data_IF_022787269723
#
_entry.id   IF_022787269723
#
_cell.length_a   1.000
_cell.length_b   1.000
_cell.length_c   1.000
_cell.angle_alpha   90.00
_cell.angle_beta   90.00
_cell.angle_gamma   90.00
#
_symmetry.space_group_name_H-M   'P 1'
#
loop_
_entity.id
_entity.type
_entity.pdbx_description
1 polymer ?
#
# COMPACT_ATOMS: atom_id res chain seq x y z
N UNK A 1 -1.76 -8.09 -28.28
CA UNK A 1 -2.54 -6.96 -27.75
C UNK A 1 -1.77 -6.20 -26.71
N UNK A 2 -2.41 -4.66 -27.09
CA UNK A 2 -1.99 -3.81 -25.88
C UNK A 2 -2.45 -3.51 -24.61
N UNK A 3 -1.56 -3.26 -23.58
CA UNK A 3 -1.86 -3.45 -22.18
C UNK A 3 -2.06 -1.86 -22.13
N UNK A 4 -3.58 -2.34 -20.92
CA UNK A 4 -4.73 -1.54 -20.57
C UNK A 4 -3.07 -0.59 -19.87
N UNK A 5 -4.47 0.96 -19.81
CA UNK A 5 -3.31 1.84 -19.49
C UNK A 5 -3.98 2.32 -17.87
N UNK A 6 -2.55 2.22 -17.64
CA UNK A 6 -2.78 2.58 -15.54
C UNK A 6 -2.78 3.78 -15.48
N UNK A 7 -3.00 4.40 -14.21
CA UNK A 7 -3.26 5.50 -13.87
C UNK A 7 -2.71 5.80 -12.20
N UNK A 8 -1.99 6.35 -12.28
CA UNK A 8 -1.34 6.00 -10.81
C UNK A 8 -1.47 7.34 -10.00
N UNK A 9 -1.97 7.68 -8.93
CA UNK A 9 -2.48 8.64 -7.71
C UNK A 9 -1.60 8.79 -6.31
N UNK A 10 -0.60 9.41 -6.30
CA UNK A 10 0.37 9.26 -4.68
C UNK A 10 1.87 8.69 -4.73
N UNK A 11 3.15 9.56 -5.56
CA UNK A 11 4.19 9.14 -5.46
C UNK A 11 5.36 9.78 -4.26
N UNK A 12 4.58 9.34 -3.24
CA UNK A 12 5.67 8.76 -1.59
C UNK A 12 6.34 7.94 -1.92
N UNK A 13 6.88 7.73 -0.86
CA UNK A 13 7.97 6.35 -0.24
C UNK A 13 7.37 4.99 -1.07
N UNK A 14 6.24 5.11 -1.19
CA UNK A 14 5.74 3.63 -1.64
C UNK A 14 5.09 3.85 -2.66
N UNK A 15 4.27 4.69 -3.32
CA UNK A 15 3.83 4.94 -4.56
C UNK A 15 4.88 5.07 -5.73
N UNK A 16 5.56 5.66 -5.89
CA UNK A 16 6.78 6.47 -6.85
C UNK A 16 7.69 4.79 -7.03
N UNK A 17 8.26 3.95 -6.32
CA UNK A 17 9.27 3.07 -6.62
C UNK A 17 7.88 1.92 -7.37
N UNK A 18 6.65 1.57 -6.83
CA UNK A 18 5.44 1.05 -7.62
C UNK A 18 5.49 1.54 -8.73
N UNK A 19 5.03 2.89 -8.98
CA UNK A 19 5.06 3.54 -10.66
C UNK A 19 6.38 2.84 -11.34
N UNK A 20 7.57 3.14 -11.05
CA UNK A 20 8.31 2.72 -11.89
C UNK A 20 8.43 1.34 -12.16
N UNK A 21 8.14 0.13 -11.11
CA UNK A 21 7.67 -1.48 -11.43
C UNK A 21 6.67 -1.51 -12.95
N UNK A 22 5.70 -0.77 -12.86
CA UNK A 22 4.32 -0.38 -13.92
C UNK A 22 5.02 -0.40 -15.00
N UNK A 23 6.11 1.06 -15.23
CA UNK A 23 6.73 1.53 -15.98
C UNK A 23 7.90 0.45 -16.74
N UNK A 24 8.51 -0.50 -15.95
CA UNK A 24 9.65 -1.42 -16.34
C UNK A 24 8.89 -3.00 -17.05
N UNK A 25 7.81 -3.28 -16.29
CA UNK A 25 6.88 -3.75 -17.04
C UNK A 25 5.92 -3.61 -18.03
N UNK A 26 6.47 -2.19 -18.64
CA UNK A 26 5.54 -2.00 -20.19
C UNK A 26 4.43 -1.35 -20.18
N UNK A 27 4.23 -1.56 -18.84
CA UNK A 27 2.51 -0.11 -19.05
C UNK A 27 2.49 0.92 -19.61
N UNK A 28 1.47 1.31 -20.37
CA UNK A 28 1.19 2.92 -20.26
C UNK A 28 0.99 3.60 -18.94
N UNK A 29 1.38 4.15 -18.52
CA UNK A 29 1.47 4.93 -17.21
C UNK A 29 0.70 6.46 -17.30
N UNK A 30 -0.15 6.88 -16.69
CA UNK A 30 -0.06 8.34 -16.65
C UNK A 30 -0.14 7.96 -15.07
N UNK A 31 0.67 9.56 -14.67
CA UNK A 31 0.93 9.96 -13.23
C UNK A 31 0.28 10.88 -12.93
N UNK A 32 0.41 11.50 -11.08
CA UNK A 32 -0.10 12.56 -10.54
C UNK A 32 0.36 12.72 -9.34
N UNK A 33 0.53 13.40 -8.40
CA UNK A 33 0.78 13.70 -7.62
C UNK A 33 0.72 14.69 -6.74
N UNK A 34 0.31 15.18 -5.92
CA UNK A 34 -0.11 16.71 -5.22
C UNK A 34 1.08 17.40 -5.36
N UNK A 35 2.80 17.23 -4.86
CA UNK A 35 3.94 17.84 -5.39
C UNK A 35 4.54 17.22 -6.77
N UNK A 36 5.00 18.24 -7.07
CA UNK A 36 5.36 18.29 -8.74
C UNK A 36 6.60 17.66 -8.54
N UNK A 37 7.87 17.61 -8.02
CA UNK A 37 9.08 17.01 -8.97
C UNK A 37 8.92 15.38 -8.51
N UNK A 38 8.46 14.71 -7.75
CA UNK A 38 8.07 13.08 -7.96
C UNK A 38 7.13 13.37 -9.43
N UNK A 39 6.38 13.71 -9.83
CA UNK A 39 5.95 13.73 -11.08
C UNK A 39 6.53 14.27 -12.27
N UNK A 40 7.63 15.00 -12.16
CA UNK A 40 8.68 15.20 -13.39
C UNK A 40 9.80 14.06 -13.66
N UNK A 41 9.79 13.70 -12.37
CA UNK A 41 10.75 12.86 -12.13
C UNK A 41 10.10 11.33 -12.97
N UNK A 42 8.50 11.20 -12.81
CA UNK A 42 7.90 9.71 -13.53
C UNK A 42 7.92 10.36 -14.75
N UNK A 43 8.05 11.40 -15.52
CA UNK A 43 7.42 12.09 -17.15
C UNK A 43 8.90 11.98 -17.69
N UNK A 44 10.03 12.42 -16.57
CA UNK A 44 11.62 11.82 -17.23
C UNK A 44 11.68 10.04 -17.13
N UNK A 45 11.16 9.68 -16.69
CA UNK A 45 11.21 8.25 -17.01
C UNK A 45 10.34 7.73 -18.25
N UNK A 46 9.06 8.37 -18.66
CA UNK A 46 8.12 7.64 -19.39
C UNK A 46 6.71 7.51 -18.97
N UNK A 47 6.66 8.52 -17.81
CA UNK A 47 5.08 8.08 -17.85
C UNK A 47 4.63 9.61 -18.16
N UNK A 48 3.20 9.51 -18.70
CA UNK A 48 2.56 10.66 -18.75
C UNK A 48 2.30 11.78 -17.43
N UNK A 49 2.20 12.74 -17.65
CA UNK A 49 1.47 13.92 -16.31
C UNK A 49 -0.32 14.25 -16.25
N UNK A 50 -0.91 13.65 -15.77
CA UNK A 50 -2.14 13.65 -15.95
C UNK A 50 -2.59 15.27 -15.65
N UNK A 51 -1.75 15.59 -14.81
CA UNK A 51 -2.56 16.91 -14.41
C UNK A 51 -3.17 17.10 -12.77
N UNK A 52 -3.95 16.36 -12.55
CA UNK A 52 -4.83 16.46 -11.50
C UNK A 52 -5.34 14.65 -11.69
N UNK A 53 -6.24 14.54 -10.49
CA UNK A 53 -7.08 13.33 -10.19
C UNK A 53 -7.88 12.78 -11.19
N UNK A 54 -8.43 13.61 -11.68
CA UNK A 54 -9.32 13.94 -12.67
C UNK A 54 -8.67 13.12 -14.17
N UNK A 55 -8.11 14.46 -14.60
CA UNK A 55 -7.35 13.94 -15.30
C UNK A 55 -6.21 12.53 -15.84
N UNK A 56 -5.71 11.81 -14.72
CA UNK A 56 -5.58 10.36 -14.51
C UNK A 56 -6.35 9.58 -15.01
N UNK A 57 -7.62 9.89 -14.09
CA UNK A 57 -8.88 8.61 -14.54
C UNK A 57 -9.74 8.66 -15.99
N UNK A 58 -9.84 9.72 -16.99
CA UNK A 58 -9.93 10.20 -17.91
C UNK A 58 -9.28 9.61 -19.23
N UNK A 59 -7.73 9.56 -18.63
CA UNK A 59 -6.86 8.68 -19.52
C UNK A 59 -6.83 6.77 -19.16
N UNK A 60 -7.26 6.69 -17.76
CA UNK A 60 -6.93 5.38 -17.48
C UNK A 60 -8.16 4.24 -17.66
N UNK A 61 -7.20 3.05 -18.16
CA UNK A 61 -8.35 1.77 -17.86
C UNK A 61 -8.57 1.82 -16.05
N UNK A 62 -7.15 1.45 -15.58
CA UNK A 62 -7.30 0.90 -14.41
C UNK A 62 -6.28 2.46 -13.80
N UNK A 63 -7.06 2.29 -12.41
CA UNK A 63 -6.86 3.88 -11.41
C UNK A 63 -6.33 3.09 -10.28
N UNK A 64 -4.81 3.44 -10.07
CA UNK A 64 -4.22 3.17 -8.38
C UNK A 64 -4.10 4.36 -7.71
N UNK A 65 -4.38 4.16 -6.41
CA UNK A 65 -4.23 5.45 -5.62
C UNK A 65 -2.84 4.83 -4.81
N UNK A 66 -2.14 5.62 -3.86
CA UNK A 66 -1.11 5.22 -2.81
C UNK A 66 -1.23 6.62 -2.22
N UNK A 67 -1.87 6.54 -1.04
CA UNK A 67 -2.32 7.82 -0.34
C UNK A 67 -1.68 7.57 1.53
N UNK A 68 -1.57 9.03 2.16
CA UNK A 68 -1.71 8.53 3.40
C UNK A 68 -2.60 8.36 4.33
N UNK A 69 -4.07 8.51 4.12
CA UNK A 69 -5.17 8.03 5.48
C UNK A 69 -6.22 8.44 4.07
N UNK A 70 -6.96 8.10 4.91
CA UNK A 70 -8.92 8.35 4.33
C UNK A 70 -8.92 9.12 3.80
N UNK A 71 -9.12 10.51 4.45
CA UNK A 71 -9.51 11.87 3.64
C UNK A 71 -8.63 12.05 2.75
N UNK A 72 -7.67 11.71 2.73
CA UNK A 72 -6.42 12.07 1.37
C UNK A 72 -7.08 11.33 0.07
N UNK A 73 -7.26 9.52 0.61
CA UNK A 73 -8.56 9.05 -0.35
C UNK A 73 -9.40 9.58 -0.81
N UNK A 74 -10.37 10.13 0.06
CA UNK A 74 -11.95 10.64 -0.45
C UNK A 74 -11.08 12.13 -0.66
N UNK A 75 -10.91 13.02 -0.43
CA UNK A 75 -10.23 13.80 -0.97
C UNK A 75 -9.80 13.69 -2.70
N UNK A 76 -9.24 12.84 -3.21
CA UNK A 76 -8.78 12.21 -4.29
C UNK A 76 -10.07 11.75 -5.34
N UNK A 77 -10.56 11.28 -4.45
CA UNK A 77 -11.55 9.96 -5.26
C UNK A 77 -12.86 10.76 -5.56
N UNK A 78 -13.50 11.46 -4.59
CA UNK A 78 -14.71 12.23 -4.44
C UNK A 78 -14.81 13.87 -4.67
N UNK A 79 -13.42 14.17 -3.89
CA UNK A 79 -13.18 15.78 -4.20
C UNK A 79 -13.22 16.44 -5.79
N UNK A 80 -13.77 17.52 -5.85
CA UNK A 80 -13.79 18.35 -7.01
C UNK A 80 -12.16 17.91 -7.95
N UNK A 81 -12.27 17.90 -8.82
CA UNK A 81 -11.23 17.29 -9.85
C UNK A 81 -11.04 16.27 -9.62
N UNK A 82 -11.48 15.49 -8.73
CA UNK A 82 -11.39 14.28 -8.45
C UNK A 82 -11.51 12.67 -9.51
N UNK A 83 -11.28 11.68 -9.23
CA UNK A 83 -11.36 10.59 -10.10
C UNK A 83 -12.45 10.36 -10.54
N UNK A 84 -13.62 10.54 -9.38
CA UNK A 84 -14.95 10.30 -9.98
C UNK A 84 -15.46 11.50 -10.89
N UNK A 85 -14.91 12.04 -11.68
CA UNK A 85 -15.14 13.46 -11.86
C UNK A 85 -14.76 13.44 -13.31
N UNK A 86 -13.44 11.92 -13.74
CA UNK A 86 -12.50 11.78 -14.89
C UNK A 86 -13.00 10.11 -15.55
N UNK A 87 -13.71 9.56 -14.00
CA UNK A 87 -13.97 7.88 -14.23
C UNK A 87 -14.45 7.81 -15.39
N UNK A 88 -14.38 6.38 -16.07
CA UNK A 88 -14.71 6.34 -17.20
C UNK A 88 -15.90 5.27 -16.92
N UNK A 89 -17.62 4.43 -17.25
CA UNK A 89 -17.95 3.50 -17.08
C UNK A 89 -16.36 1.95 -17.55
N UNK A 90 -16.62 1.01 -17.06
CA UNK A 90 -16.11 -0.05 -17.01
C UNK A 90 -14.48 0.08 -16.70
N UNK A 91 -13.64 0.79 -16.01
CA UNK A 91 -12.71 1.33 -15.44
C UNK A 91 -13.12 0.46 -13.99
N UNK A 92 -11.81 1.18 -13.58
CA UNK A 92 -11.24 0.19 -11.94
C UNK A 92 -10.28 0.79 -11.54
N UNK A 93 -10.69 1.38 -10.24
CA UNK A 93 -9.91 2.45 -9.48
C UNK A 93 -9.44 0.81 -8.31
N UNK A 94 -8.05 1.13 -7.74
CA UNK A 94 -7.54 0.31 -7.55
C UNK A 94 -6.97 1.05 -5.60
N UNK A 95 -7.43 1.10 -5.14
CA UNK A 95 -6.92 1.69 -3.85
C UNK A 95 -5.93 0.86 -2.87
N UNK A 96 -4.72 1.45 -3.08
CA UNK A 96 -3.45 0.74 -2.42
C UNK A 96 -3.28 1.40 -1.02
N UNK A 97 -3.77 2.29 -0.71
CA UNK A 97 -3.96 2.87 0.69
C UNK A 97 -4.23 2.13 1.63
N UNK A 98 -3.94 2.33 3.09
CA UNK A 98 -4.45 1.56 4.17
C UNK A 98 -5.50 2.56 5.18
N UNK A 99 -6.55 2.26 4.68
CA UNK A 99 -7.97 3.31 4.88
C UNK A 99 -9.06 2.35 6.30
N UNK A 100 -10.18 3.36 6.48
CA UNK A 100 -11.00 2.67 6.83
C UNK A 100 -11.65 1.52 5.96
N UNK A 101 -12.03 0.81 6.32
CA UNK A 101 -12.85 -0.47 5.76
C UNK A 101 -14.28 0.52 5.30
N UNK A 102 -14.93 1.70 6.01
CA UNK A 102 -15.86 1.98 6.21
C UNK A 102 -15.92 3.08 5.23
N UNK A 103 -14.82 3.81 5.02
CA UNK A 103 -14.93 5.06 4.24
C UNK A 103 -14.09 4.36 2.34
N UNK A 104 -13.69 3.00 2.64
CA UNK A 104 -13.58 2.03 1.40
C UNK A 104 -15.04 1.96 0.67
N UNK A 105 -15.69 1.70 1.80
CA UNK A 105 -17.37 0.55 1.38
C UNK A 105 -17.83 1.86 0.74
N UNK A 106 -18.08 3.11 0.93
CA UNK A 106 -18.56 4.31 0.75
C UNK A 106 -17.86 4.52 -0.99
N UNK A 107 -16.77 4.38 -0.64
CA UNK A 107 -16.02 4.88 -2.39
C UNK A 107 -16.55 3.86 -3.14
N UNK A 108 -16.33 2.72 -2.64
CA UNK A 108 -17.08 1.49 -3.40
C UNK A 108 -18.40 1.76 -4.08
N UNK A 109 -19.14 2.05 -3.50
CA UNK A 109 -20.39 2.79 -3.80
C UNK A 109 -20.79 4.19 -5.08
N UNK A 110 -19.69 4.83 -4.75
CA UNK A 110 -19.64 5.84 -5.54
C UNK A 110 -19.01 5.71 -6.70
N UNK A 111 -18.19 4.86 -6.88
CA UNK A 111 -17.32 4.30 -8.42
C UNK A 111 -18.54 3.69 -8.81
N UNK A 112 -19.13 2.44 -8.06
CA UNK A 112 -20.05 1.52 -8.51
C UNK A 112 -21.48 2.41 -9.07
N UNK A 113 -21.68 3.67 -9.08
CA UNK A 113 -22.67 4.42 -9.51
C UNK A 113 -22.21 5.29 -10.68
N UNK A 114 -21.34 5.29 -11.07
CA UNK A 114 -20.26 5.95 -12.48
C UNK A 114 -20.14 4.34 -13.46
N UNK A 115 -20.67 3.58 -12.73
CA UNK A 115 -20.48 2.19 -13.81
C UNK A 115 -19.08 1.37 -14.02
N UNK A 116 -18.38 2.05 -12.98
CA UNK A 116 -16.81 1.45 -12.81
C UNK A 116 -16.99 0.63 -11.64
N UNK A 117 -15.62 -0.38 -11.17
CA UNK A 117 -15.62 -1.22 -10.47
C UNK A 117 -14.23 -0.28 -9.49
N UNK A 118 -14.57 -1.29 -8.15
CA UNK A 118 -13.54 -0.63 -7.14
C UNK A 118 -12.55 -1.75 -6.29
N UNK A 119 -11.73 -2.05 -6.23
CA UNK A 119 -10.78 -2.56 -5.42
C UNK A 119 -10.01 -2.07 -4.65
N UNK A 120 -10.22 -2.75 -3.29
CA UNK A 120 -9.46 -1.87 -2.17
C UNK A 120 -8.45 -3.08 -2.21
N UNK A 121 -6.80 -2.35 -1.97
CA UNK A 121 -5.86 -3.32 -2.02
C UNK A 121 -4.82 -3.34 -1.69
N UNK A 122 -4.58 -2.75 0.03
CA UNK A 122 -3.67 -2.25 1.01
C UNK A 122 -2.51 -3.60 0.83
N UNK A 123 -1.13 -2.93 1.11
CA UNK A 123 0.15 -3.63 1.28
C UNK A 123 0.39 -4.10 2.08
N UNK A 124 1.50 -4.69 2.16
CA UNK A 124 2.09 -4.86 2.92
C UNK A 124 4.46 -5.33 2.81
N UNK A 125 4.83 -4.95 3.66
CA UNK A 125 6.32 -5.18 2.79
C UNK A 125 7.50 -3.79 2.79
N UNK A 126 6.53 -2.91 3.38
CA UNK A 126 7.66 -1.50 2.74
C UNK A 126 7.92 -0.98 2.20
N UNK A 127 8.48 0.10 1.83
CA UNK A 127 9.50 0.86 0.44
C UNK A 127 10.34 -0.46 0.13
N UNK A 128 10.92 -0.87 0.81
CA UNK A 128 11.95 -1.81 0.47
C UNK A 128 11.48 -2.87 -0.23
N UNK A 129 9.94 -3.37 0.22
CA UNK A 129 9.20 -4.65 -0.60
C UNK A 129 8.30 -3.86 -2.18
N UNK A 130 7.85 -2.61 -1.94
CA UNK A 130 7.97 -1.65 -2.75
C UNK A 130 8.63 -1.61 -4.01
N UNK A 131 10.09 -1.13 -4.16
CA UNK A 131 11.09 -1.06 -4.97
C UNK A 131 11.82 -2.35 -5.61
N UNK A 132 11.26 -3.84 -4.57
CA UNK A 132 11.78 -4.89 -5.50
C UNK A 132 10.73 -5.72 -5.76
N UNK A 133 9.18 -5.19 -5.75
CA UNK A 133 8.08 -6.21 -6.18
C UNK A 133 7.70 -7.16 -5.59
N UNK A 134 8.38 -7.20 -4.23
CA UNK A 134 7.78 -7.80 -3.32
C UNK A 134 6.90 -7.88 -2.36
N UNK A 135 6.04 -6.97 -2.54
CA UNK A 135 4.61 -6.67 -1.48
C UNK A 135 3.76 -7.84 -1.56
N UNK A 136 3.14 -8.06 0.16
CA UNK A 136 1.86 -8.70 0.03
C UNK A 136 0.54 -7.97 0.21
N UNK A 137 0.01 -8.11 -1.04
CA UNK A 137 -1.71 -7.29 -1.56
C UNK A 137 -2.91 -8.41 -1.29
N UNK A 138 -3.57 -7.51 -0.48
CA UNK A 138 -4.59 -7.66 0.68
C UNK A 138 -5.72 -7.35 -0.20
N UNK A 139 -6.48 -7.94 -1.02
CA UNK A 139 -7.37 -7.86 -2.07
C UNK A 139 -9.05 -7.28 -1.62
N UNK A 140 -9.73 -7.08 -1.47
CA UNK A 140 -11.22 -6.82 -1.27
C UNK A 140 -12.06 -6.05 -2.36
N UNK A 141 -12.83 -6.63 -2.77
CA UNK A 141 -13.74 -5.93 -3.98
C UNK A 141 -14.43 -7.30 -4.82
N UNK A 142 -15.22 -7.40 -6.24
CA UNK A 142 -15.64 -8.25 -6.84
C UNK A 142 -14.48 -9.14 -7.71
N UNK A 143 -15.09 -10.38 -7.84
CA UNK A 143 -13.62 -11.19 -8.80
C UNK A 143 -13.43 -10.67 -9.86
N UNK A 144 -14.48 -10.51 -10.92
CA UNK A 144 -14.19 -10.06 -11.59
C UNK A 144 -13.16 -8.88 -12.19
N UNK A 145 -13.44 -7.51 -11.25
CA UNK A 145 -12.58 -6.79 -11.42
C UNK A 145 -10.97 -7.07 -10.96
N UNK A 146 -10.97 -8.00 -9.59
CA UNK A 146 -9.66 -9.01 -9.15
C UNK A 146 -8.95 -9.30 -10.30
N UNK A 147 -9.90 -10.61 -10.98
CA UNK A 147 -9.32 -11.35 -11.91
C UNK A 147 -8.58 -10.62 -13.32
N UNK A 148 -9.51 -9.34 -13.31
CA UNK A 148 -8.63 -8.47 -14.33
C UNK A 148 -7.14 -7.59 -14.16
N UNK A 149 -7.58 -7.48 -12.79
CA UNK A 149 -6.22 -6.13 -12.30
C UNK A 149 -5.33 -7.29 -11.90
N UNK A 150 -5.17 -8.21 -11.59
CA UNK A 150 -4.38 -9.80 -11.00
C UNK A 150 -2.75 -9.14 -11.58
N UNK A 151 -2.85 -9.24 -13.04
CA UNK A 151 -1.66 -9.27 -14.13
C UNK A 151 -0.99 -8.12 -13.82
N UNK A 152 -1.42 -6.67 -13.24
CA UNK A 152 -1.01 -5.94 -12.91
C UNK A 152 -0.44 -5.65 -11.18
N UNK A 153 -1.47 -6.51 -10.53
CA UNK A 153 -0.53 -6.74 -8.91
C UNK A 153 0.37 -7.22 -8.98
N UNK A 154 0.65 -8.45 -9.68
CA UNK A 154 1.65 -9.06 -10.22
C UNK A 154 3.05 -8.51 -10.45
N UNK A 155 2.97 -7.19 -10.64
CA UNK A 155 4.32 -6.37 -10.97
C UNK A 155 4.67 -6.00 -10.30
N UNK A 156 3.46 -5.86 -8.51
CA UNK A 156 4.04 -5.14 -8.03
C UNK A 156 4.49 -6.05 -6.44
N UNK A 157 3.84 -7.00 -6.58
CA UNK A 157 4.11 -8.07 -5.38
C UNK A 157 3.85 -9.21 -5.71
N UNK A 158 4.11 -10.18 -4.29
CA UNK A 158 4.67 -11.72 -4.99
C UNK A 158 3.32 -12.82 -3.91
N UNK A 159 2.93 -11.99 -2.94
CA UNK A 159 1.74 -12.82 -2.02
C UNK A 159 0.46 -11.79 -2.84
N UNK A 160 -0.50 -12.41 -3.23
CA UNK A 160 -1.71 -11.47 -4.12
C UNK A 160 -2.92 -12.49 -3.22
N UNK A 161 -3.78 -11.80 -2.50
CA UNK A 161 -4.77 -12.65 -1.83
C UNK A 161 -6.07 -11.82 -1.85
N UNK A 162 -7.11 -12.78 -2.74
CA UNK A 162 -8.40 -12.30 -2.66
C UNK A 162 -9.40 -12.34 -1.81
N UNK A 163 -9.44 -11.44 -0.45
CA UNK A 163 -9.97 -11.96 0.62
C UNK A 163 -11.50 -11.98 0.50
N UNK A 164 -12.41 -10.68 -0.04
CA UNK A 164 -13.41 -11.07 -0.26
C UNK A 164 -14.26 -9.62 -0.95
N UNK A 165 -15.21 -9.27 -0.49
CA UNK A 165 -16.28 -8.32 -0.85
C UNK A 165 -15.22 -6.48 -1.06
N UNK A 166 -16.27 -5.49 -1.13
CA UNK A 166 -15.14 -4.35 -0.80
C UNK A 166 -14.95 -3.89 1.03
N UNK A 167 -14.05 -3.21 1.38
CA UNK A 167 -13.49 -3.82 2.42
C UNK A 167 -12.57 -4.52 3.41
N UNK A 168 -13.08 -5.39 2.84
CA UNK A 168 -12.30 -7.00 3.14
C UNK A 168 -10.50 -6.79 2.88
N UNK A 169 -10.18 -6.43 2.04
CA UNK A 169 -8.71 -6.05 2.49
C UNK A 169 -8.18 -5.03 3.32
N UNK A 170 -8.72 -4.10 3.01
CA UNK A 170 -8.56 -3.17 4.70
C UNK A 170 -8.51 -3.33 5.59
N UNK A 171 -9.82 -4.54 6.43
CA UNK A 171 -10.27 -5.22 7.71
C UNK A 171 -8.59 -6.39 7.41
N UNK A 172 -8.10 -6.86 6.49
CA UNK A 172 -6.97 -8.20 6.58
C UNK A 172 -6.06 -7.19 6.67
N UNK A 173 -5.70 -5.75 6.35
CA UNK A 173 -4.79 -4.66 6.50
C UNK A 173 -4.56 -4.65 8.01
N UNK A 174 -5.89 -4.03 8.88
CA UNK A 174 -5.99 -4.29 10.22
C UNK A 174 -5.68 -5.26 11.01
N UNK A 175 -6.05 -6.16 10.94
CA UNK A 175 -5.23 -7.66 11.43
C UNK A 175 -3.59 -7.90 11.80
N UNK A 176 -3.47 -7.27 10.26
CA UNK A 176 -1.77 -7.39 10.28
C UNK A 176 -1.37 -6.35 10.67
N UNK A 177 -1.51 -5.27 10.82
CA UNK A 177 -1.50 -4.38 11.79
C UNK A 177 -1.44 -4.34 13.19
N UNK A 178 -2.44 -5.21 13.92
CA UNK A 178 -2.45 -5.40 15.11
C UNK A 178 -1.46 -6.41 15.33
N UNK A 179 -1.21 -7.25 14.29
CA UNK A 179 -0.35 -8.66 14.91
C UNK A 179 1.20 -8.25 15.06
N UNK A 180 1.56 -7.04 14.07
CA UNK A 180 2.88 -6.34 13.69
C UNK A 180 3.07 -5.36 14.67
N UNK A 181 2.20 -4.30 15.35
CA UNK A 181 2.03 -3.87 16.73
C UNK A 181 2.59 -4.54 18.06
N UNK A 182 1.47 -5.24 18.18
CA UNK A 182 1.96 -6.63 19.44
C UNK A 182 3.26 -7.04 19.32
N UNK A 183 3.86 -7.47 18.21
CA UNK A 183 5.05 -8.59 18.26
C UNK A 183 6.10 -7.67 18.23
N UNK A 184 6.23 -5.93 17.58
CA UNK A 184 7.22 -5.14 17.39
C UNK A 184 7.27 -4.90 19.19
N UNK A 185 6.55 -4.91 20.02
CA UNK A 185 6.35 -4.65 21.62
C UNK A 185 6.90 -5.59 22.14
N UNK A 186 6.55 -6.31 22.31
CA UNK A 186 6.72 -7.86 22.39
C UNK A 186 8.90 -8.15 22.71
N UNK A 187 8.80 -7.87 21.05
CA UNK A 187 10.31 -7.74 21.27
C UNK A 187 11.03 -6.45 21.72
N UNK A 188 10.51 -5.46 21.77
CA UNK A 188 11.02 -4.41 22.44
C UNK A 188 11.04 -4.68 23.74
N UNK A 189 10.02 -5.05 24.79
CA UNK A 189 10.13 -5.32 26.19
C UNK A 189 11.14 -6.68 26.32
N UNK A 190 11.17 -7.75 25.54
CA UNK A 190 12.05 -8.64 25.82
C UNK A 190 13.94 -8.48 25.66
N UNK A 191 14.02 -7.56 25.17
CA UNK A 191 15.09 -7.28 24.60
C UNK A 191 15.57 -6.23 25.75
N UNK A 192 14.70 -5.39 25.89
CA UNK A 192 14.57 -4.20 27.41
C UNK A 192 15.01 -5.19 28.68
N UNK A 193 14.54 -6.16 28.66
CA UNK A 193 14.72 -6.70 30.26
C UNK A 193 15.70 -7.72 29.81
N UNK A 194 16.22 -7.85 28.91
CA UNK A 194 17.56 -8.55 29.09
C UNK A 194 18.45 -7.75 29.33
N UNK A 195 18.89 -6.27 28.70
CA UNK A 195 19.56 -5.26 28.73
C UNK A 195 19.43 -4.72 30.14
N UNK A 196 18.15 -4.83 30.90
CA UNK A 196 18.05 -3.87 32.89
C UNK A 196 18.85 -5.08 32.93
N UNK A 197 18.34 -6.96 32.75
CA UNK A 197 18.76 -8.04 33.79
C UNK A 197 20.57 -8.23 33.60
N UNK A 198 21.40 -7.09 33.05
CA UNK A 198 22.46 -7.39 32.38
C UNK A 198 23.34 -9.03 31.17
N UNK A 199 22.09 -9.22 30.89
CA UNK A 199 22.00 -10.31 29.70
C UNK A 199 22.12 -9.41 28.49
N UNK A 200 23.27 -9.79 27.22
CA UNK A 200 23.15 -9.26 25.97
C UNK A 200 22.22 -9.69 25.52
N UNK A 201 21.25 -8.64 25.12
CA UNK A 201 20.12 -8.75 24.08
C UNK A 201 20.25 -9.43 22.79
N UNK A 202 22.08 -9.36 21.87
CA UNK A 202 22.14 -9.91 20.85
C UNK A 202 22.24 -11.70 21.04
N UNK A 203 22.69 -11.65 21.77
CA UNK A 203 23.12 -13.52 22.28
C UNK A 203 21.34 -14.01 22.75
N UNK A 204 20.25 -12.82 23.24
CA UNK A 204 19.03 -13.60 23.63
C UNK A 204 18.45 -13.36 22.35
N UNK A 205 18.17 -12.28 21.52
CA UNK A 205 17.76 -12.56 20.31
C UNK A 205 17.84 -14.03 19.37
N UNK A 206 19.49 -13.96 19.29
CA UNK A 206 20.19 -15.25 18.65
C UNK A 206 19.54 -16.35 19.20
N UNK A 207 19.59 -16.99 20.40
CA UNK A 207 18.70 -17.91 20.96
C UNK A 207 16.95 -17.96 20.69
N UNK A 208 16.09 -16.64 20.54
CA UNK A 208 14.90 -16.65 20.32
C UNK A 208 14.47 -16.84 19.02
N UNK A 209 15.70 -16.70 18.09
CA UNK A 209 15.41 -16.84 16.17
C UNK A 209 15.18 -18.72 16.11
N UNK A 210 15.62 -19.33 16.85
CA UNK A 210 15.46 -20.70 16.90
C UNK A 210 14.08 -21.75 17.32
N UNK A 211 13.27 -20.89 18.02
CA UNK A 211 12.49 -21.01 18.57
C UNK A 211 10.80 -20.52 18.50
N UNK A 212 9.71 -21.18 19.08
CA UNK A 212 8.50 -20.10 18.63
C UNK A 212 8.12 -18.87 18.82
N UNK A 213 9.26 -18.39 19.64
CA UNK A 213 9.23 -16.55 19.53
C UNK A 213 10.11 -16.41 18.35
N UNK A 214 10.46 -17.21 17.09
CA UNK A 214 10.71 -16.28 15.79
C UNK A 214 9.00 -15.67 15.35
N UNK A 215 9.91 -14.62 14.56
CA UNK A 215 8.57 -13.66 13.72
C UNK A 215 9.27 -13.28 12.70
N UNK A 216 9.04 -12.44 11.83
CA UNK A 216 9.70 -11.42 11.32
C UNK A 216 10.24 -10.56 11.57
N UNK A 217 9.27 -9.76 12.52
CA UNK A 217 9.58 -8.87 13.38
C UNK A 217 10.91 -8.90 14.29
N UNK A 218 10.92 -10.12 15.18
CA UNK A 218 12.56 -10.52 15.79
C UNK A 218 13.65 -10.80 14.72
N UNK A 219 13.43 -11.30 13.35
CA UNK A 219 14.70 -11.27 12.05
C UNK A 219 14.78 -9.47 11.73
N UNK A 220 14.17 -8.70 11.89
CA UNK A 220 14.12 -7.56 11.09
C UNK A 220 14.39 -6.21 12.09
N UNK A 221 13.54 -6.24 12.93
CA UNK A 221 13.12 -5.06 13.83
C UNK A 221 13.97 -5.71 15.09
N UNK A 222 14.04 -6.63 15.37
CA UNK A 222 15.14 -7.07 16.52
C UNK A 222 16.54 -6.54 16.26
N UNK A 223 16.61 -6.76 15.21
CA UNK A 223 18.49 -6.54 14.48
C UNK A 223 18.38 -5.06 14.71
N UNK A 224 17.32 -4.22 13.94
CA UNK A 224 17.28 -2.50 14.27
C UNK A 224 17.48 -1.94 15.65
N UNK A 225 16.63 -2.78 16.27
CA UNK A 225 17.02 -2.30 17.53
C UNK A 225 18.12 -2.27 18.36
N UNK A 226 19.05 -3.51 18.10
CA UNK A 226 20.51 -3.41 18.38
C UNK A 226 21.42 -2.93 18.11
N UNK A 227 21.32 -2.45 16.68
CA UNK A 227 21.65 -1.13 16.18
C UNK A 227 21.37 0.18 16.28
N UNK A 228 20.05 0.50 17.12
CA UNK A 228 19.67 1.73 17.35
C UNK A 228 19.59 2.48 16.23
N UNK A 229 19.05 1.50 14.87
CA UNK A 229 18.80 2.14 13.28
C UNK A 229 17.41 2.61 13.07
N UNK A 230 16.64 3.57 13.94
CA UNK A 230 15.46 3.85 13.44
C UNK A 230 15.02 4.91 12.35
N UNK A 231 15.82 4.67 11.34
CA UNK A 231 15.77 5.64 10.12
C UNK A 231 13.86 5.04 9.38
N UNK A 232 13.56 5.73 9.47
CA UNK A 232 11.75 5.34 9.50
C UNK A 232 11.71 4.71 7.47
N UNK A 233 11.51 3.21 8.18
CA UNK A 233 10.95 2.68 6.83
C UNK A 233 9.32 2.44 6.73
N UNK A 234 9.24 2.64 8.19
CA UNK A 234 6.99 2.70 8.23
C UNK A 234 7.63 3.82 9.66
N UNK A 235 6.80 5.28 9.58
CA UNK A 235 6.74 6.11 10.56
C UNK A 235 5.90 5.89 11.65
N UNK A 236 6.51 6.02 13.08
CA UNK A 236 5.58 5.02 13.86
C UNK A 236 4.06 6.17 14.09
N UNK A 237 4.15 7.14 13.68
CA UNK A 237 2.76 8.06 13.30
C UNK A 237 1.36 7.23 12.71
N UNK A 238 2.23 6.82 11.73
CA UNK A 238 0.91 6.05 10.76
C UNK A 238 0.73 4.90 10.98
N UNK A 239 1.66 4.15 11.90
CA UNK A 239 1.31 3.28 12.52
C UNK A 239 0.61 3.42 13.31
N UNK A 240 0.54 4.03 14.13
CA UNK A 240 -0.46 4.71 15.35
C UNK A 240 -1.63 4.90 14.37
N UNK A 241 -1.93 5.47 12.95
CA UNK A 241 -3.18 5.28 12.34
C UNK A 241 -3.65 4.14 11.83
N UNK A 242 -2.96 3.31 12.04
CA UNK A 242 -3.40 1.79 11.33
C UNK A 242 -3.94 1.34 12.40
N UNK A 243 -3.38 1.66 13.80
CA UNK A 243 -4.29 0.51 14.74
C UNK A 243 -5.24 1.69 15.50
N UNK A 244 -5.26 2.93 14.76
CA UNK A 244 -6.96 3.84 15.16
C UNK A 244 -8.05 3.10 14.07
N UNK A 245 -7.84 2.28 12.81
CA UNK A 245 -8.18 1.98 11.98
C UNK A 245 -8.75 -0.14 12.57
N UNK A 246 -8.14 -0.20 13.31
CA UNK A 246 -8.71 -1.44 14.07
C UNK A 246 -9.56 -1.45 15.35
#
# INVERSE_FOLDING_TARGET
>A
MAKERIGFIGLGIMGKPMARNLLKAGYPLVVHSRSRPPVDEMVAAGAADGKSPRGVAQQSDIIITMLPDSPDVQQVVLGRDGVLEGIRAGAVLVDMSTISPLVTQEIAKAVTAKGAQMLDAPVSGGEKGAIEATLSIMVGGPDSAFTRVRPVLETLGKNIVHIGGPGAGQVTKACNQIVVALTIQAVSEALALAAKAGVDPAKVRQALLGGFAQSRILDVHGQRMLERNFKPGFRVRLHQKDLNIA
#
